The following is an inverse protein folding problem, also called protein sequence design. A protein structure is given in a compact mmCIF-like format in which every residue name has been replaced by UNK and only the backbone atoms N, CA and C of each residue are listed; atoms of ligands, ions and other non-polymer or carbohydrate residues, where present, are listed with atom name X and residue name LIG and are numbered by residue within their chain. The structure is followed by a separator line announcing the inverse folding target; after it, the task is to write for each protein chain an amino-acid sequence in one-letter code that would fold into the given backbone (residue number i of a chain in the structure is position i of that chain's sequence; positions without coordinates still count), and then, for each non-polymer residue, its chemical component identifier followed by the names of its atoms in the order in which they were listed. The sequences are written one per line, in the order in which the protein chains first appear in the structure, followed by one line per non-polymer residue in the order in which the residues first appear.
data_IF_864385379970
#
_entry.id   IF_864385379970
#
_cell.length_a   1.000
_cell.length_b   1.000
_cell.length_c   1.000
_cell.angle_alpha   90.00
_cell.angle_beta   90.00
_cell.angle_gamma   90.00
#
_symmetry.space_group_name_H-M   'P 1'
#
loop_
_entity.id
_entity.type
_entity.pdbx_description
1 polymer ?
#
# COMPACT_ATOMS: atom_id res chain seq x y z
N UNK A 1 60.78 4.88 2.74
CA UNK A 1 61.62 3.51 2.93
C UNK A 1 61.83 2.51 3.77
N UNK A 2 61.12 1.22 3.69
CA UNK A 2 61.50 0.02 4.47
C UNK A 2 60.85 -0.52 5.56
N UNK A 3 59.51 -1.24 5.57
CA UNK A 3 59.13 -2.39 5.95
C UNK A 3 60.28 -3.07 7.37
N UNK A 4 58.84 -3.45 7.93
CA UNK A 4 58.94 -4.30 8.91
C UNK A 4 57.77 -5.38 8.72
N UNK A 5 58.36 -6.72 8.21
CA UNK A 5 57.74 -8.15 7.67
C UNK A 5 57.87 -9.17 9.00
N UNK A 6 56.74 -9.51 9.84
CA UNK A 6 56.52 -10.51 10.75
C UNK A 6 55.58 -11.30 10.16
N UNK A 7 56.42 -12.33 9.43
CA UNK A 7 55.87 -14.15 9.27
C UNK A 7 55.67 -14.97 11.05
N UNK A 8 53.92 -15.40 10.79
CA UNK A 8 54.52 -16.47 12.15
C UNK A 8 53.35 -17.73 11.50
N UNK A 9 54.07 -18.32 11.55
CA UNK A 9 53.49 -20.29 10.46
C UNK A 9 52.90 -20.95 11.45
N UNK A 10 51.89 -21.66 11.40
CA UNK A 10 51.29 -22.60 12.05
C UNK A 10 50.31 -22.75 11.69
N UNK A 11 49.92 -23.66 10.84
CA UNK A 11 49.35 -25.08 10.74
C UNK A 11 48.80 -25.60 11.52
N UNK A 12 47.72 -26.57 11.04
CA UNK A 12 46.98 -27.47 11.49
C UNK A 12 45.73 -27.43 12.25
N UNK A 13 44.80 -27.98 10.95
CA UNK A 13 43.32 -28.16 11.80
C UNK A 13 42.32 -28.54 10.74
N UNK A 14 42.09 -29.55 10.57
CA UNK A 14 40.87 -30.27 9.94
C UNK A 14 40.37 -30.37 8.66
N UNK A 15 41.01 -30.96 7.35
CA UNK A 15 40.14 -31.27 6.26
C UNK A 15 38.93 -32.45 7.18
N UNK A 16 37.77 -32.38 7.03
CA UNK A 16 36.51 -32.72 7.20
C UNK A 16 36.14 -33.58 5.68
N UNK A 17 36.99 -34.58 5.92
CA UNK A 17 36.29 -35.52 4.34
C UNK A 17 34.98 -36.16 4.83
N UNK A 18 34.32 -36.61 3.83
CA UNK A 18 32.71 -37.33 3.96
C UNK A 18 32.71 -38.10 3.94
N UNK A 19 31.55 -38.81 4.71
CA UNK A 19 30.37 -39.93 3.95
C UNK A 19 29.40 -39.47 4.94
N UNK A 20 28.26 -39.71 3.77
CA UNK A 20 26.95 -39.94 4.08
C UNK A 20 26.60 -40.52 5.62
N UNK A 21 25.13 -40.40 5.47
CA UNK A 21 24.09 -41.03 6.47
C UNK A 21 23.72 -41.57 7.90
N UNK A 22 22.76 -40.34 8.52
CA UNK A 22 21.94 -41.13 8.74
C UNK A 22 20.06 -40.34 8.65
N UNK A 23 19.56 -40.41 8.90
CA UNK A 23 18.38 -40.31 8.55
C UNK A 23 17.62 -40.54 10.12
N UNK A 24 17.12 -39.38 10.73
CA UNK A 24 16.00 -39.45 11.61
C UNK A 24 14.64 -38.47 11.53
N UNK A 25 13.89 -38.59 10.47
CA UNK A 25 12.73 -38.66 10.72
C UNK A 25 12.14 -39.10 11.92
N UNK A 26 11.65 -37.98 12.70
CA UNK A 26 10.50 -38.49 13.85
C UNK A 26 11.31 -37.29 15.13
N UNK A 27 9.69 -36.69 15.38
CA UNK A 27 9.16 -35.87 16.40
C UNK A 27 10.16 -35.75 17.39
N UNK A 28 10.36 -33.95 17.53
CA UNK A 28 10.99 -33.45 18.37
C UNK A 28 9.79 -32.33 18.29
N UNK A 29 8.61 -32.60 19.44
CA UNK A 29 7.74 -31.54 20.25
C UNK A 29 8.35 -30.48 21.09
N UNK A 30 9.15 -29.27 20.60
CA UNK A 30 9.47 -28.01 20.75
C UNK A 30 9.46 -27.01 19.84
N UNK A 31 8.61 -26.56 20.76
CA UNK A 31 8.48 -24.91 20.58
C UNK A 31 9.07 -24.25 19.27
N UNK A 32 8.57 -24.25 18.41
CA UNK A 32 8.71 -23.29 17.56
C UNK A 32 7.29 -22.39 16.90
N UNK A 33 6.59 -21.59 17.76
CA UNK A 33 6.20 -20.64 17.37
C UNK A 33 6.35 -20.43 16.13
N UNK A 34 5.98 -21.16 15.13
CA UNK A 34 5.52 -20.30 13.75
C UNK A 34 4.73 -19.47 13.63
N UNK A 35 5.19 -18.61 13.83
CA UNK A 35 4.20 -17.03 13.83
C UNK A 35 3.69 -17.05 12.75
N UNK A 36 2.09 -17.46 13.35
CA UNK A 36 1.03 -17.46 12.00
C UNK A 36 1.23 -15.56 11.42
N UNK A 37 1.91 -15.94 9.78
CA UNK A 37 1.98 -14.44 9.61
C UNK A 37 0.70 -14.49 8.79
N UNK A 38 -0.11 -13.77 9.65
CA UNK A 38 -1.63 -13.94 9.71
C UNK A 38 -1.75 -12.31 8.43
N UNK A 39 -2.74 -13.28 7.55
CA UNK A 39 -2.63 -12.82 5.93
C UNK A 39 -2.85 -11.41 5.92
N UNK A 40 -1.44 -11.00 5.44
CA UNK A 40 -1.89 -9.69 4.74
C UNK A 40 -2.40 -10.27 3.38
N UNK A 41 -3.66 -10.28 2.96
CA UNK A 41 -4.07 -10.60 1.81
C UNK A 41 -3.59 -9.61 1.05
N UNK A 42 -2.89 -9.78 -0.20
CA UNK A 42 -2.57 -8.23 -0.83
C UNK A 42 -3.93 -7.93 -1.62
N UNK A 43 -3.86 -6.23 -0.93
CA UNK A 43 -4.98 -5.58 -1.43
C UNK A 43 -5.75 -6.00 -2.99
N UNK A 44 -6.81 -6.32 -3.23
CA UNK A 44 -7.23 -6.11 -4.47
C UNK A 44 -6.83 -4.90 -5.38
N UNK A 45 -6.29 -5.18 -6.97
CA UNK A 45 -5.42 -4.33 -7.47
C UNK A 45 -6.46 -3.55 -7.90
N UNK A 46 -7.77 -3.79 -8.04
CA UNK A 46 -8.69 -2.38 -8.16
C UNK A 46 -8.58 -1.50 -7.03
N UNK A 47 -8.20 -1.66 -5.87
CA UNK A 47 -8.27 -1.30 -4.55
C UNK A 47 -7.40 -0.66 -4.33
N UNK A 48 -6.08 -0.86 -4.98
CA UNK A 48 -5.02 -0.17 -5.04
C UNK A 48 -4.89 1.16 -6.03
N UNK A 49 -5.12 0.88 -7.25
CA UNK A 49 -6.04 1.88 -8.29
C UNK A 49 -6.84 2.65 -8.00
N UNK A 50 -7.89 2.28 -7.16
CA UNK A 50 -9.03 3.36 -6.53
C UNK A 50 -8.05 4.37 -5.73
N UNK A 51 -6.89 3.59 -4.84
CA UNK A 51 -6.64 4.33 -3.97
C UNK A 51 -5.37 5.54 -4.55
N UNK A 52 -5.05 5.01 -5.98
CA UNK A 52 -3.74 5.94 -6.23
C UNK A 52 -4.69 6.93 -7.01
N UNK A 53 -5.86 7.01 -7.27
CA UNK A 53 -6.99 7.78 -8.38
C UNK A 53 -7.30 8.84 -7.63
N UNK A 54 -7.36 8.23 -6.23
CA UNK A 54 -7.83 9.33 -4.63
C UNK A 54 -6.68 9.93 -4.88
N UNK A 55 -5.24 9.58 -4.59
CA UNK A 55 -4.35 10.44 -4.16
C UNK A 55 -4.44 11.47 -5.38
N UNK A 56 -4.22 11.02 -6.59
CA UNK A 56 -4.23 12.31 -7.22
C UNK A 56 -5.24 13.45 -7.28
N UNK A 57 -6.89 12.94 -7.41
CA UNK A 57 -8.05 14.19 -6.94
C UNK A 57 -7.51 14.61 -5.68
N UNK A 58 -6.78 13.98 -4.72
CA UNK A 58 -6.57 14.76 -3.63
C UNK A 58 -5.53 16.02 -3.74
N UNK A 59 -4.51 15.75 -4.86
CA UNK A 59 -3.34 16.00 -4.96
C UNK A 59 -3.90 17.53 -6.22
N UNK A 60 -4.86 16.95 -6.99
CA UNK A 60 -5.67 18.11 -7.76
C UNK A 60 -5.99 19.12 -7.08
N UNK A 61 -7.03 18.91 -5.70
CA UNK A 61 -8.08 19.75 -5.32
C UNK A 61 -7.33 20.42 -4.36
N UNK A 62 -6.03 19.98 -4.01
CA UNK A 62 -5.18 21.35 -3.41
C UNK A 62 -3.70 22.10 -4.64
N UNK A 63 -4.03 21.62 -5.55
CA UNK A 63 -3.58 22.53 -6.96
C UNK A 63 -4.66 23.39 -7.01
N UNK A 64 -5.63 23.33 -7.14
CA UNK A 64 -6.72 24.07 -7.66
C UNK A 64 -7.88 24.73 -6.17
N UNK A 65 -7.58 24.64 -5.20
CA UNK A 65 -7.89 25.09 -3.45
C UNK A 65 -8.52 26.65 -4.06
N UNK A 66 -7.60 27.14 -4.56
CA UNK A 66 -7.45 28.90 -4.81
C UNK A 66 -9.14 29.27 -5.94
N UNK A 67 -9.34 28.26 -6.99
CA UNK A 67 -10.63 28.13 -7.61
C UNK A 67 -11.47 28.02 -7.00
N UNK A 68 -11.91 27.31 -6.24
CA UNK A 68 -12.77 27.11 -5.68
C UNK A 68 -13.41 27.97 -4.40
N UNK A 69 -14.87 28.38 -3.56
CA UNK A 69 -15.41 28.68 -3.02
C UNK A 69 -14.75 28.41 -1.79
N UNK A 70 -14.39 29.33 -0.53
CA UNK A 70 -14.53 28.67 0.78
C UNK A 70 -15.36 27.61 0.81
N UNK A 71 -16.37 27.65 1.08
CA UNK A 71 -17.64 26.42 1.14
C UNK A 71 -17.64 25.72 0.29
N UNK A 72 -16.89 25.57 -0.51
CA UNK A 72 -16.66 24.37 -1.92
C UNK A 72 -15.65 23.30 -1.29
N UNK A 73 -14.64 24.48 -0.88
CA UNK A 73 -13.29 23.72 -0.40
C UNK A 73 -13.49 23.30 0.68
N UNK A 74 -14.22 23.65 1.91
CA UNK A 74 -14.49 23.43 2.94
C UNK A 74 -15.44 21.70 2.50
N UNK A 75 -16.71 21.70 1.97
CA UNK A 75 -17.37 20.42 1.52
C UNK A 75 -16.37 19.66 0.93
N UNK A 76 -15.45 19.86 -0.17
CA UNK A 76 -15.10 19.00 -0.53
C UNK A 76 -13.93 18.05 0.03
N UNK A 77 -13.27 18.95 0.96
CA UNK A 77 -12.17 18.46 1.70
C UNK A 77 -12.88 17.34 2.74
N UNK A 78 -14.03 17.81 3.20
CA UNK A 78 -14.86 16.90 4.17
C UNK A 78 -15.07 15.42 3.10
N UNK A 79 -15.72 15.32 2.01
CA UNK A 79 -16.15 14.03 1.11
C UNK A 79 -14.35 13.53 0.99
N UNK A 80 -13.82 14.35 0.41
CA UNK A 80 -12.60 13.66 0.54
C UNK A 80 -11.89 12.96 1.83
N UNK A 81 -12.31 13.20 3.05
CA UNK A 81 -11.56 12.43 3.88
C UNK A 81 -12.62 11.54 4.47
N UNK A 82 -13.90 11.61 4.31
CA UNK A 82 -15.10 10.29 4.13
C UNK A 82 -14.58 9.09 3.16
N UNK A 83 -14.50 9.49 2.12
CA UNK A 83 -13.50 8.56 0.84
C UNK A 83 -12.13 8.11 1.37
N UNK A 84 -11.33 9.00 1.80
CA UNK A 84 -10.48 8.38 2.43
C UNK A 84 -10.40 6.60 3.68
N UNK A 85 -11.54 7.88 4.94
CA UNK A 85 -11.72 6.48 5.95
C UNK A 85 -12.52 5.39 4.96
N UNK A 86 -12.91 5.71 4.14
CA UNK A 86 -13.99 4.34 3.47
C UNK A 86 -12.86 3.09 2.88
N UNK A 87 -11.92 3.80 1.73
CA UNK A 87 -10.73 3.02 1.44
C UNK A 87 -9.91 2.64 2.30
N UNK A 88 -9.68 3.27 3.55
CA UNK A 88 -9.05 2.63 4.69
C UNK A 88 -9.28 1.23 5.13
N UNK A 89 -10.77 1.08 5.07
CA UNK A 89 -11.55 -0.03 5.49
C UNK A 89 -11.26 -1.73 4.60
N UNK A 90 -10.87 -2.37 5.29
CA UNK A 90 -10.84 -4.36 4.86
C UNK A 90 -11.66 -4.55 3.92
N UNK A 91 -13.09 -4.15 4.09
CA UNK A 91 -14.14 -4.00 3.13
C UNK A 91 -14.86 -2.87 2.99
N UNK A 92 -14.56 -1.98 1.80
CA UNK A 92 -14.93 -1.04 1.68
C UNK A 92 -16.31 -0.65 1.07
N UNK A 93 -17.03 -0.03 1.66
CA UNK A 93 -18.51 0.01 0.93
C UNK A 93 -18.74 0.71 -0.53
N UNK A 94 -18.57 0.49 -1.64
CA UNK A 94 -18.85 1.30 -2.85
C UNK A 94 -19.60 1.59 -2.84
N UNK A 95 -21.09 1.62 -2.72
CA UNK A 95 -22.13 2.26 -2.60
C UNK A 95 -21.98 3.66 -1.89
N UNK A 96 -21.64 3.87 -0.44
CA UNK A 96 -20.86 4.77 0.05
C UNK A 96 -19.82 5.41 -0.76
N UNK A 97 -18.69 4.89 -1.22
CA UNK A 97 -17.94 5.31 -2.05
C UNK A 97 -18.19 6.55 -2.98
N UNK A 98 -19.36 5.44 -3.77
CA UNK A 98 -19.68 6.35 -5.22
C UNK A 98 -20.76 7.34 -4.57
N UNK A 99 -21.68 7.46 -3.86
CA UNK A 99 -22.33 8.45 -3.03
C UNK A 99 -21.83 9.30 -2.55
N UNK A 100 -20.45 9.65 -1.84
CA UNK A 100 -19.52 10.49 -1.53
C UNK A 100 -18.45 10.99 -2.33
N UNK A 101 -18.41 10.84 -4.11
CA UNK A 101 -17.58 10.82 -5.31
C UNK A 101 -18.56 11.51 -5.86
N UNK A 102 -19.93 11.23 -5.88
CA UNK A 102 -20.28 12.29 -6.55
C UNK A 102 -21.07 13.08 -5.56
N UNK A 103 -21.37 13.40 -4.21
CA UNK A 103 -21.36 14.40 -3.37
C UNK A 103 -20.06 15.51 -3.70
N UNK A 104 -19.06 14.95 -3.99
CA UNK A 104 -17.42 15.52 -4.17
C UNK A 104 -17.78 16.40 -5.64
N UNK A 105 -18.12 15.51 -6.54
CA UNK A 105 -18.32 15.99 -8.18
C UNK A 105 -19.30 17.35 -8.03
N UNK A 106 -20.56 16.97 -7.70
CA UNK A 106 -21.05 18.33 -7.51
C UNK A 106 -20.76 20.00 -6.99
N UNK A 107 -19.45 19.43 -6.19
CA UNK A 107 -18.81 20.44 -5.14
C UNK A 107 -17.83 21.35 -6.27
N UNK A 108 -17.18 20.68 -6.97
CA UNK A 108 -16.14 20.67 -7.82
C UNK A 108 -16.50 21.16 -9.16
N UNK A 109 -17.46 20.42 -9.49
CA UNK A 109 -18.26 21.03 -11.00
C UNK A 109 -17.90 22.40 -11.73
N UNK A 110 -17.85 23.38 -10.87
CA UNK A 110 -16.90 24.62 -11.29
C UNK A 110 -15.44 24.74 -12.22
N UNK A 111 -14.89 23.55 -11.84
CA UNK A 111 -13.22 23.33 -12.07
C UNK A 111 -13.02 21.98 -12.97
N UNK A 112 -13.03 21.96 -14.26
CA UNK A 112 -13.20 21.20 -15.04
C UNK A 112 -11.63 20.22 -15.12
N UNK A 113 -10.88 20.48 -15.09
CA UNK A 113 -9.56 19.68 -14.29
C UNK A 113 -9.95 18.68 -12.71
N UNK A 114 -10.92 19.26 -12.07
CA UNK A 114 -11.03 18.08 -10.75
C UNK A 114 -12.23 17.40 -10.95
N UNK A 115 -13.35 18.06 -12.51
CA UNK A 115 -13.99 16.58 -12.94
C UNK A 115 -14.22 16.16 -13.42
N UNK A 116 -12.72 16.08 -14.43
CA UNK A 116 -12.26 14.98 -15.17
C UNK A 116 -11.40 14.05 -13.98
N UNK A 117 -10.72 14.46 -13.43
CA UNK A 117 -10.12 13.54 -12.55
C UNK A 117 -11.28 12.60 -11.57
N UNK A 118 -12.17 13.46 -11.05
CA UNK A 118 -12.97 12.63 -10.20
C UNK A 118 -14.24 11.63 -10.98
N UNK A 119 -14.20 11.73 -12.77
CA UNK A 119 -14.81 10.90 -13.26
C UNK A 119 -13.54 9.71 -13.13
N UNK A 120 -12.66 10.07 -13.78
CA UNK A 120 -11.80 8.50 -13.32
C UNK A 120 -11.48 7.82 -12.23
N UNK A 121 -11.96 8.76 -11.14
CA UNK A 121 -12.07 8.23 -9.54
C UNK A 121 -13.50 7.27 -9.68
N UNK A 122 -14.38 7.64 -10.05
CA UNK A 122 -16.16 7.33 -10.04
C UNK A 122 -15.64 5.91 -10.69
N UNK A 123 -14.87 5.79 -12.57
CA UNK A 123 -14.71 5.06 -13.04
C UNK A 123 -13.78 3.71 -12.02
N UNK A 124 -13.26 4.02 -11.83
CA UNK A 124 -12.27 3.22 -11.04
C UNK A 124 -13.14 2.36 -9.74
N UNK A 125 -13.63 3.02 -9.35
CA UNK A 125 -14.31 2.21 -8.37
C UNK A 125 -15.49 1.53 -8.62
N UNK A 126 -16.14 1.99 -10.36
CA UNK A 126 -17.32 0.78 -10.80
C UNK A 126 -16.34 -0.39 -11.18
N UNK A 127 -14.68 -0.45 -11.57
CA UNK A 127 -13.80 -1.29 -11.39
C UNK A 127 -14.00 -2.09 -10.32
N UNK A 128 -14.18 -1.56 -9.32
CA UNK A 128 -13.87 -2.31 -8.05
C UNK A 128 -15.48 -3.36 -7.63
N UNK A 129 -15.98 -3.17 -8.52
CA UNK A 129 -17.66 -4.21 -8.90
C UNK A 129 -17.65 -4.79 -9.48
N UNK A 130 -16.64 -4.81 -10.87
CA UNK A 130 -16.68 -5.97 -11.13
C UNK A 130 -15.54 -7.39 -10.79
#
# INVERSE_FOLDING_TARGET
MAIFRGRGDSDDGMHVAGDSNQINTGSVKGDMTQSNHMGHTPAPPALVAARAEFARLRAALDAHEGELSETDRAAARRWLGRIDAELSRPQPDRQQLGDDADGLSGRIGTVAALVTITQAFIASLQGLAG
#
